data_IF_451053479184
#
_entry.id   IF_451053479184
#
_cell.length_a   1.000
_cell.length_b   1.000
_cell.length_c   1.000
_cell.angle_alpha   90.00
_cell.angle_beta   90.00
_cell.angle_gamma   90.00
#
_symmetry.space_group_name_H-M   'P 1'
#
loop_
_entity.id
_entity.type
_entity.pdbx_description
1 polymer ?
#
# COMPACT_ATOMS: atom_id res chain seq x y z
N UNK A 1 -28.73 12.05 21.47
CA UNK A 1 -27.94 13.77 21.66
C UNK A 1 -26.28 12.93 21.33
N UNK A 2 -25.35 13.33 19.92
CA UNK A 2 -24.78 12.91 19.52
C UNK A 2 -23.57 14.17 19.73
N UNK A 3 -22.69 13.95 20.44
CA UNK A 3 -21.88 15.00 20.79
C UNK A 3 -20.64 14.66 19.67
N UNK A 4 -20.99 15.12 18.76
CA UNK A 4 -19.89 15.35 17.37
C UNK A 4 -18.79 16.64 18.39
N UNK A 5 -17.43 16.11 18.68
CA UNK A 5 -16.38 16.81 18.90
C UNK A 5 -15.85 17.65 17.82
N UNK A 6 -16.47 18.51 17.54
CA UNK A 6 -15.73 19.52 16.24
C UNK A 6 -14.28 19.65 17.09
N UNK A 7 -13.20 19.32 16.42
CA UNK A 7 -11.75 19.04 16.16
C UNK A 7 -11.47 20.59 15.88
N UNK A 8 -11.75 21.15 16.44
CA UNK A 8 -11.14 22.98 16.32
C UNK A 8 -10.10 22.97 17.32
N UNK A 9 -9.40 22.22 18.01
CA UNK A 9 -8.17 22.41 18.85
C UNK A 9 -7.12 22.15 17.78
N UNK A 10 -5.67 22.55 17.79
CA UNK A 10 -4.92 22.70 16.94
C UNK A 10 -3.75 21.17 17.62
N UNK A 11 -4.20 19.93 17.25
CA UNK A 11 -3.54 19.00 17.71
C UNK A 11 -2.36 19.32 16.92
N UNK A 12 -0.85 19.01 18.26
CA UNK A 12 0.05 18.71 17.45
C UNK A 12 0.69 17.07 17.96
N UNK A 13 1.01 16.28 16.87
CA UNK A 13 1.03 15.00 16.66
C UNK A 13 2.49 15.18 17.17
N UNK A 14 2.85 13.77 18.62
CA UNK A 14 3.71 13.80 19.14
C UNK A 14 4.80 12.95 18.33
N UNK A 15 6.03 13.21 18.65
CA UNK A 15 7.40 13.05 17.57
C UNK A 15 6.71 11.85 16.62
N UNK A 16 6.75 10.50 16.69
CA UNK A 16 6.26 9.48 16.58
C UNK A 16 4.97 9.49 15.47
N UNK A 17 4.02 10.68 15.61
CA UNK A 17 2.37 10.24 14.88
C UNK A 17 2.71 11.22 13.72
N UNK A 18 1.50 10.68 13.28
CA UNK A 18 0.72 11.38 12.13
C UNK A 18 -0.55 11.97 11.63
N UNK A 19 -0.95 12.85 11.79
CA UNK A 19 -2.06 13.27 11.91
C UNK A 19 -2.65 13.12 10.13
N UNK A 20 -3.70 12.19 9.78
CA UNK A 20 -3.68 12.15 8.52
C UNK A 20 -5.39 12.70 8.12
N UNK A 21 -5.53 13.11 7.02
CA UNK A 21 -7.16 13.33 6.85
C UNK A 21 -7.64 11.72 5.66
N UNK A 22 -8.54 10.90 5.83
CA UNK A 22 -8.90 9.55 5.18
C UNK A 22 -9.66 10.45 4.17
N UNK A 23 -8.85 9.56 2.86
CA UNK A 23 -9.37 10.01 1.98
C UNK A 23 -10.19 8.73 1.25
N UNK A 24 -11.83 9.09 1.37
CA UNK A 24 -12.83 8.15 0.75
C UNK A 24 -12.87 7.67 -0.65
N UNK A 25 -11.95 6.59 -0.90
CA UNK A 25 -12.13 6.30 -2.31
C UNK A 25 -13.40 6.16 -2.59
N UNK A 26 -14.53 6.93 -2.92
CA UNK A 26 -15.64 7.47 -3.96
C UNK A 26 -15.12 6.73 -5.51
N UNK A 27 -13.83 6.05 -5.52
CA UNK A 27 -13.44 5.72 -7.35
C UNK A 27 -14.57 4.95 -7.54
N UNK A 28 -15.54 4.95 -8.54
CA UNK A 28 -16.60 4.32 -9.24
C UNK A 28 -15.54 4.16 -10.10
N UNK A 29 -14.86 2.61 -9.73
CA UNK A 29 -13.74 2.15 -10.95
C UNK A 29 -14.80 1.69 -12.03
N UNK A 30 -14.84 2.67 -13.20
CA UNK A 30 -15.49 2.27 -14.04
C UNK A 30 -14.65 1.39 -15.10
N UNK A 31 -14.85 0.32 -15.43
CA UNK A 31 -14.18 -0.64 -15.98
C UNK A 31 -15.49 -0.94 -16.73
N UNK A 32 -14.94 -0.26 -18.17
CA UNK A 32 -15.80 -0.31 -19.97
C UNK A 32 -17.41 -0.30 -19.44
N UNK A 33 -17.82 0.31 -18.44
CA UNK A 33 -19.19 1.44 -17.97
C UNK A 33 -19.98 -0.34 -17.06
N UNK A 34 -19.41 -1.15 -16.43
CA UNK A 34 -19.34 -2.07 -14.73
C UNK A 34 -19.08 -0.66 -13.84
N UNK A 35 -19.90 -0.30 -13.14
CA UNK A 35 -19.53 0.24 -12.05
C UNK A 35 -19.67 -0.79 -10.85
N UNK A 36 -18.70 -1.03 -10.69
CA UNK A 36 -18.34 -1.94 -9.35
C UNK A 36 -18.59 -1.40 -8.11
N UNK A 37 -19.57 -2.28 -6.88
CA UNK A 37 -19.94 -1.51 -5.26
C UNK A 37 -18.26 -1.89 -5.19
N UNK A 38 -18.93 -0.40 -4.15
CA UNK A 38 -17.83 -0.07 -3.06
C UNK A 38 -17.73 -0.84 -2.42
N UNK A 39 -18.31 -1.94 -1.86
CA UNK A 39 -18.29 -2.85 -0.82
C UNK A 39 -17.32 -4.24 -1.04
N UNK A 40 -17.23 -4.68 -2.40
CA UNK A 40 -15.65 -5.54 -2.96
C UNK A 40 -14.15 -4.53 -2.11
N UNK A 41 -14.23 -3.27 -1.67
CA UNK A 41 -13.14 -2.62 -1.42
C UNK A 41 -12.71 -2.57 0.02
N UNK A 42 -14.17 -2.65 0.68
CA UNK A 42 -14.86 -2.80 2.14
C UNK A 42 -12.79 -3.80 3.07
N UNK A 43 -12.71 -4.97 2.33
CA UNK A 43 -12.06 -5.63 3.17
C UNK A 43 -10.72 -5.48 3.12
N UNK A 44 -10.09 -4.32 2.21
CA UNK A 44 -8.94 -3.47 2.06
C UNK A 44 -8.29 -3.49 3.20
N UNK A 45 -7.26 -4.09 3.74
CA UNK A 45 -6.66 -3.70 5.18
C UNK A 45 -5.65 -2.24 5.05
N UNK A 46 -5.42 -1.81 4.16
CA UNK A 46 -5.00 -0.37 3.62
C UNK A 46 -5.64 1.02 3.43
N UNK A 47 -5.45 1.95 3.29
CA UNK A 47 -6.05 3.03 3.30
C UNK A 47 -5.30 4.02 2.77
N UNK A 48 -5.75 4.84 2.17
CA UNK A 48 -5.63 6.22 1.35
C UNK A 48 -5.68 7.32 2.13
N UNK A 49 -4.64 8.19 2.64
CA UNK A 49 -4.76 9.35 3.36
C UNK A 49 -3.64 10.45 2.74
N UNK A 50 -4.33 11.57 3.44
CA UNK A 50 -3.61 12.95 3.39
C UNK A 50 -2.63 13.36 4.41
N UNK A 51 -1.54 13.36 4.40
CA UNK A 51 -0.75 13.78 5.91
C UNK A 51 -1.31 15.78 6.55
N UNK A 52 -2.18 15.79 7.29
CA UNK A 52 -2.61 17.22 7.59
C UNK A 52 -1.70 17.44 9.06
N UNK A 53 -0.94 16.70 9.81
CA UNK A 53 0.27 17.51 10.74
C UNK A 53 1.23 16.21 10.69
N UNK A 54 2.40 16.26 11.13
CA UNK A 54 3.70 15.15 11.09
C UNK A 54 4.39 15.53 12.43
N UNK A 55 4.67 14.57 13.38
CA UNK A 55 5.35 14.65 14.49
C UNK A 55 7.26 14.80 13.87
N UNK A 56 8.17 14.96 14.05
CA UNK A 56 9.23 15.40 13.85
C UNK A 56 10.23 14.41 13.44
N UNK A 57 9.94 13.04 14.25
CA UNK A 57 10.66 11.75 14.14
C UNK A 57 10.11 11.03 12.71
N UNK A 58 8.93 11.49 12.50
CA UNK A 58 8.08 11.06 11.18
C UNK A 58 8.36 11.51 10.01
N UNK A 59 8.76 12.99 10.19
CA UNK A 59 9.36 14.08 8.88
C UNK A 59 10.45 13.71 8.58
N UNK A 60 11.70 12.72 9.41
CA UNK A 60 13.28 13.09 9.43
C UNK A 60 13.46 11.78 8.95
N UNK A 61 12.64 10.94 9.75
CA UNK A 61 12.97 8.77 9.01
C UNK A 61 12.38 8.65 7.87
N UNK A 62 11.07 9.36 7.57
CA UNK A 62 10.56 8.85 6.52
C UNK A 62 10.46 9.69 5.55
N UNK A 63 11.07 11.17 5.01
CA UNK A 63 11.07 12.10 4.41
C UNK A 63 9.63 12.72 3.92
N UNK A 64 8.54 12.36 4.96
CA UNK A 64 7.42 12.39 4.97
C UNK A 64 7.06 14.47 5.21
N UNK A 65 5.99 15.25 4.48
CA UNK A 65 5.75 16.00 4.72
C UNK A 65 4.06 16.20 5.09
N UNK A 66 3.63 17.28 5.39
CA UNK A 66 2.39 18.01 5.01
C UNK A 66 2.15 18.52 3.89
N UNK A 67 0.39 17.68 3.64
CA UNK A 67 0.42 17.44 2.52
C UNK A 67 0.58 16.31 1.33
N UNK A 68 1.45 15.65 1.76
CA UNK A 68 2.05 13.81 1.06
C UNK A 68 0.76 13.12 1.00
N UNK A 69 0.58 12.20 0.04
CA UNK A 69 -0.59 11.76 0.29
C UNK A 69 0.21 9.85 0.53
N UNK A 70 -0.75 9.42 1.08
CA UNK A 70 -0.03 8.28 1.77
C UNK A 70 -0.91 6.67 1.86
N UNK A 71 -0.15 5.74 1.62
CA UNK A 71 -1.13 4.34 2.09
C UNK A 71 -0.35 3.91 3.58
N UNK A 72 -1.57 3.63 4.04
CA UNK A 72 -1.29 2.80 5.63
C UNK A 72 -2.15 2.10 5.95
N UNK A 73 -1.74 1.06 7.18
CA UNK A 73 -2.50 0.59 7.45
C UNK A 73 -3.58 0.62 8.32
N UNK A 74 -5.19 0.49 8.06
CA UNK A 74 -6.11 1.00 8.53
C UNK A 74 -6.21 0.42 10.26
N UNK A 75 -6.18 -0.47 10.20
CA UNK A 75 -6.12 -1.37 11.95
C UNK A 75 -4.85 -0.76 13.04
N UNK A 76 -3.96 -0.15 11.98
CA UNK A 76 -3.00 0.62 13.30
C UNK A 76 -3.52 1.91 13.37
N UNK A 77 -4.30 2.01 13.34
CA UNK A 77 -4.82 3.68 13.52
C UNK A 77 -5.40 3.61 15.53
N UNK A 78 -4.93 4.87 16.09
CA UNK A 78 -4.71 5.18 17.65
C UNK A 78 -6.49 5.35 17.38
N UNK A 79 -6.69 6.63 16.86
CA UNK A 79 -7.89 7.40 17.10
C UNK A 79 -8.27 7.41 15.60
N UNK A 80 -9.33 7.20 15.19
CA UNK A 80 -10.49 7.47 13.96
C UNK A 80 -11.91 8.45 14.71
N UNK A 81 -12.06 9.41 13.87
CA UNK A 81 -13.47 10.02 13.83
C UNK A 81 -12.81 10.75 12.55
N UNK A 82 -14.08 10.13 11.62
CA UNK A 82 -13.62 10.76 10.30
C UNK A 82 -14.01 12.44 10.11
N UNK A 83 -14.04 12.52 9.53
CA UNK A 83 -12.53 12.55 8.39
C UNK A 83 -10.80 12.38 8.97
N UNK A 84 -10.40 12.12 10.69
CA UNK A 84 -9.30 12.30 10.85
C UNK A 84 -8.80 10.72 11.00
N UNK A 85 -7.92 10.54 11.34
CA UNK A 85 -7.30 9.02 11.93
C UNK A 85 -5.51 10.02 12.32
N UNK A 86 -5.40 9.03 13.28
CA UNK A 86 -4.00 9.56 13.89
C UNK A 86 -3.31 7.86 14.17
N UNK A 87 -2.08 8.01 13.55
CA UNK A 87 -1.23 6.23 13.84
C UNK A 87 0.33 6.84 13.73
N UNK A 88 1.22 5.96 14.32
CA UNK A 88 2.51 5.97 14.06
C UNK A 88 3.21 5.63 13.01
N UNK A 89 4.00 6.65 13.11
CA UNK A 89 4.64 6.71 11.06
C UNK A 89 5.25 5.38 10.19
N UNK A 90 5.18 4.51 11.45
CA UNK A 90 6.15 3.16 10.76
C UNK A 90 4.73 1.95 10.36
N UNK A 91 3.33 2.78 10.16
CA UNK A 91 2.44 2.46 9.88
C UNK A 91 2.02 2.97 8.71
N UNK A 92 2.68 3.57 8.11
CA UNK A 92 3.02 4.17 6.63
C UNK A 92 3.75 3.55 5.70
N UNK A 93 3.17 2.80 5.05
CA UNK A 93 3.96 1.63 3.90
C UNK A 93 4.35 2.39 2.58
N UNK A 94 3.88 3.42 1.95
CA UNK A 94 4.20 4.35 0.67
C UNK A 94 3.56 5.82 0.37
N UNK A 95 4.22 6.49 -0.17
CA UNK A 95 3.70 7.63 -0.44
C UNK A 95 2.98 7.33 -1.63
N UNK A 96 2.14 8.09 -2.04
CA UNK A 96 1.59 7.75 -3.89
C UNK A 96 1.35 9.31 -4.04
N UNK A 97 0.76 9.80 -5.03
CA UNK A 97 0.55 11.14 -5.83
C UNK A 97 -0.97 11.03 -5.39
N UNK A 98 -2.31 12.17 -5.80
CA UNK A 98 -3.18 12.65 -5.19
C UNK A 98 -4.04 12.09 -6.29
N UNK A 99 -3.72 11.55 -7.21
CA UNK A 99 -4.58 10.47 -8.11
C UNK A 99 -4.17 9.16 -7.84
N UNK A 100 -3.39 8.33 -7.07
CA UNK A 100 -3.67 7.27 -6.26
C UNK A 100 -2.73 6.17 -7.27
N UNK A 101 -2.22 6.76 -8.61
CA UNK A 101 -1.78 6.03 -9.97
C UNK A 101 -0.38 6.02 -9.83
N UNK A 102 0.94 6.56 -8.86
CA UNK A 102 2.12 5.95 -8.79
C UNK A 102 2.59 5.85 -7.37
N UNK A 103 3.25 4.81 -6.61
CA UNK A 103 3.46 4.67 -5.14
C UNK A 103 4.59 4.12 -5.41
N UNK A 104 5.29 4.76 -4.15
CA UNK A 104 6.72 4.97 -3.94
C UNK A 104 6.60 4.11 -2.40
N UNK A 105 7.36 2.39 -2.16
CA UNK A 105 7.63 2.18 -1.13
C UNK A 105 7.91 3.13 -0.13
N UNK A 106 7.70 2.63 1.32
CA UNK A 106 9.06 3.39 2.03
C UNK A 106 9.71 2.63 2.81
N UNK A 107 10.34 2.84 3.48
CA UNK A 107 11.23 2.01 4.44
C UNK A 107 11.13 0.69 4.75
N UNK A 108 12.39 -0.19 3.95
CA UNK A 108 12.46 -1.64 3.98
C UNK A 108 10.86 -2.28 3.47
N UNK A 109 10.01 -1.41 2.95
CA UNK A 109 9.23 -2.60 1.93
C UNK A 109 9.43 -2.40 0.57
N UNK A 110 8.49 -4.13 0.05
CA UNK A 110 8.99 -4.37 -1.28
C UNK A 110 7.25 -4.34 -1.77
N UNK A 111 7.22 -4.19 -3.17
CA UNK A 111 6.03 -4.46 -3.70
C UNK A 111 6.48 -5.36 -4.83
N UNK A 112 5.72 -6.28 -4.92
CA UNK A 112 5.54 -7.80 -5.34
C UNK A 112 4.36 -8.20 -6.21
N UNK A 113 4.26 -8.05 -7.39
CA UNK A 113 3.19 -8.63 -8.17
C UNK A 113 3.25 -9.85 -9.00
N UNK A 114 1.95 -10.86 -8.33
CA UNK A 114 2.03 -11.87 -8.43
C UNK A 114 2.30 -12.67 -9.70
N UNK A 115 3.29 -13.38 -10.42
CA UNK A 115 3.75 -14.32 -11.38
C UNK A 115 2.14 -14.68 -11.70
N UNK A 116 1.24 -15.74 -10.92
CA UNK A 116 0.74 -16.63 -11.45
C UNK A 116 -0.94 -15.80 -12.24
N UNK A 117 -0.85 -14.75 -12.17
CA UNK A 117 -1.77 -13.41 -12.76
C UNK A 117 -1.52 -13.35 -14.01
N UNK A 118 -0.68 -14.20 -14.73
CA UNK A 118 -0.87 -13.73 -16.41
C UNK A 118 -1.84 -14.52 -17.20
N UNK A 119 -2.78 -13.41 -17.39
CA UNK A 119 -3.97 -13.94 -18.12
C UNK A 119 -3.11 -14.11 -19.70
N UNK A 120 -3.28 -14.64 -20.02
CA UNK A 120 -3.07 -15.66 -21.83
C UNK A 120 -4.55 -15.14 -22.22
N UNK A 121 -4.98 -14.96 -23.17
CA UNK A 121 -5.31 -14.53 -24.51
C UNK A 121 -5.77 -15.69 -24.86
N UNK A 122 -6.82 -16.53 -24.85
CA UNK A 122 -6.62 -17.71 -25.66
C UNK A 122 -8.34 -17.41 -26.79
N UNK A 123 -7.95 -17.08 -28.15
CA UNK A 123 -9.28 -16.74 -29.05
C UNK A 123 -10.34 -15.95 -28.24
N UNK A 124 -9.91 -14.81 -27.79
CA UNK A 124 -9.98 -13.58 -27.40
C UNK A 124 -10.84 -13.73 -26.03
N UNK A 125 -10.74 -14.57 -25.27
CA UNK A 125 -11.38 -15.18 -23.61
C UNK A 125 -9.77 -14.65 -23.11
N UNK A 126 -9.85 -14.21 -21.67
CA UNK A 126 -9.09 -13.83 -21.06
C UNK A 126 -9.19 -14.98 -20.07
N UNK A 127 -7.88 -16.18 -19.92
CA UNK A 127 -8.14 -17.32 -19.36
C UNK A 127 -7.00 -16.81 -18.22
N UNK A 128 -7.62 -16.73 -16.97
CA UNK A 128 -6.35 -17.11 -15.70
C UNK A 128 -5.81 -18.00 -15.40
N UNK A 129 -4.81 -18.26 -15.71
CA UNK A 129 -4.50 -19.62 -15.39
C UNK A 129 -4.23 -19.61 -13.93
N UNK A 130 -4.66 -19.84 -12.99
CA UNK A 130 -4.88 -20.26 -11.55
C UNK A 130 -3.73 -21.75 -11.10
N UNK A 131 -2.72 -21.38 -11.54
CA UNK A 131 -1.51 -22.52 -11.03
C UNK A 131 -1.36 -22.21 -10.23
N UNK A 132 -1.58 -22.62 -9.16
CA UNK A 132 -1.77 -22.33 -7.36
C UNK A 132 -0.28 -22.96 -7.36
N UNK A 133 0.34 -22.64 -7.75
CA UNK A 133 2.19 -22.97 -7.37
C UNK A 133 2.77 -21.76 -6.76
N UNK A 134 3.47 -21.97 -6.08
CA UNK A 134 4.56 -21.16 -5.43
C UNK A 134 4.23 -19.84 -4.90
N UNK A 135 4.28 -19.32 -4.08
CA UNK A 135 4.39 -17.64 -3.76
C UNK A 135 5.71 -17.31 -4.26
N UNK A 136 5.72 -16.97 -5.61
CA UNK A 136 6.77 -16.06 -6.82
C UNK A 136 5.87 -14.91 -7.34
N UNK A 137 6.58 -13.71 -7.44
CA UNK A 137 6.16 -12.54 -7.69
C UNK A 137 7.38 -11.73 -8.48
N UNK A 138 7.10 -10.88 -8.92
CA UNK A 138 8.27 -10.52 -9.66
C UNK A 138 8.08 -8.62 -8.43
N UNK A 139 9.31 -8.25 -8.57
CA UNK A 139 9.07 -7.10 -7.33
C UNK A 139 9.29 -6.01 -8.58
N UNK A 140 8.19 -4.70 -8.10
CA UNK A 140 8.06 -4.20 -9.32
C UNK A 140 8.52 -2.51 -8.65
N UNK A 141 8.84 -2.59 -7.06
CA UNK A 141 9.50 -1.44 -6.76
C UNK A 141 9.61 -1.82 -5.21
N UNK A 142 11.14 -1.39 -4.99
CA UNK A 142 11.65 -1.56 -3.32
C UNK A 142 12.38 -0.29 -3.06
N UNK A 143 12.04 -0.66 -1.08
CA UNK A 143 12.90 0.92 -0.88
C UNK A 143 13.79 -0.20 0.33
N UNK A 144 14.66 -0.41 0.13
CA UNK A 144 15.30 -1.22 1.11
C UNK A 144 16.94 -0.07 1.55
N UNK A 145 16.95 0.05 2.83
CA UNK A 145 18.57 0.67 3.38
C UNK A 145 19.29 0.52 2.88
N UNK A 146 20.69 1.34 2.69
CA UNK A 146 21.78 0.46 2.20
C UNK A 146 22.66 0.28 2.74
N UNK A 147 22.50 0.07 4.03
CA UNK A 147 23.42 -1.21 4.72
C UNK A 147 22.48 -2.55 5.27
N UNK A 148 21.68 -2.44 4.12
CA UNK A 148 21.03 -3.96 4.07
C UNK A 148 21.22 -4.49 2.74
N UNK A 149 21.89 -5.36 2.67
CA UNK A 149 22.27 -6.23 1.41
C UNK A 149 21.20 -7.10 1.31
N UNK A 150 20.47 -7.34 -0.03
CA UNK A 150 19.49 -8.24 -0.38
C UNK A 150 19.36 -8.81 -1.67
N UNK A 151 19.69 -10.11 -1.89
CA UNK A 151 19.67 -10.68 -3.13
C UNK A 151 19.09 -10.43 -4.27
N UNK A 152 18.45 -9.35 -4.40
CA UNK A 152 17.14 -8.80 -5.17
C UNK A 152 17.23 -7.26 -5.96
N UNK A 153 16.39 -7.09 -6.62
CA UNK A 153 16.32 -5.42 -7.03
C UNK A 153 15.13 -6.02 -8.10
N UNK A 154 14.55 -4.71 -8.43
CA UNK A 154 13.35 -4.40 -9.35
C UNK A 154 13.50 -5.15 -10.60
N UNK A 155 12.09 -5.80 -10.90
CA UNK A 155 12.38 -6.68 -11.97
C UNK A 155 12.94 -8.04 -11.67
N UNK A 156 13.19 -8.51 -10.74
CA UNK A 156 13.40 -9.91 -10.28
C UNK A 156 11.87 -10.71 -9.70
N UNK A 157 12.33 -12.11 -10.34
CA UNK A 157 11.33 -12.94 -9.24
C UNK A 157 11.61 -13.41 -7.98
N UNK A 158 10.88 -13.23 -7.31
CA UNK A 158 10.98 -13.82 -5.52
C UNK A 158 10.08 -14.88 -5.09
N UNK A 159 10.64 -15.30 -4.32
CA UNK A 159 9.92 -16.27 -3.42
C UNK A 159 9.32 -15.11 -2.34
N UNK A 160 7.96 -15.62 -2.05
CA UNK A 160 7.26 -14.83 -0.68
C UNK A 160 6.78 -15.51 0.19
N UNK A 161 6.88 -15.31 1.39
CA UNK A 161 6.75 -15.88 2.63
C UNK A 161 5.18 -15.87 2.45
N UNK A 162 4.24 -16.70 3.68
CA UNK A 162 2.81 -15.99 3.56
C UNK A 162 2.75 -15.14 4.48
N UNK A 163 2.03 -14.61 4.07
CA UNK A 163 1.19 -12.90 4.81
C UNK A 163 1.48 -11.92 4.24
N UNK A 164 1.68 -11.58 3.06
CA UNK A 164 1.66 -9.97 2.68
C UNK A 164 0.51 -9.71 2.84
N UNK A 165 0.39 -7.93 2.66
CA UNK A 165 -0.77 -7.25 2.80
C UNK A 165 -0.84 -6.95 0.71
N UNK A 166 -2.12 -6.62 0.59
CA UNK A 166 -2.15 -6.33 -1.33
C UNK A 166 -2.78 -5.26 -1.12
N UNK A 167 -2.89 -4.41 -2.42
CA UNK A 167 -3.74 -3.43 -2.53
C UNK A 167 -3.83 -3.68 -4.41
N UNK A 168 -4.67 -2.63 -5.19
CA UNK A 168 -5.04 -2.49 -6.31
C UNK A 168 -4.02 -0.84 -6.63
N UNK A 169 -3.20 -0.95 -7.89
CA UNK A 169 -2.86 -0.19 -8.13
C UNK A 169 -2.89 -0.49 -9.98
N UNK A 170 -4.16 0.71 -9.85
CA UNK A 170 -4.78 0.60 -11.13
C UNK A 170 -5.73 -0.86 -11.23
N UNK A 171 -5.56 -1.54 -12.46
CA UNK A 171 -6.15 -2.79 -12.50
C UNK A 171 -4.74 -3.44 -11.57
N UNK A 172 -3.85 -3.47 -11.64
CA UNK A 172 -3.20 -4.47 -11.37
C UNK A 172 -2.81 -4.43 -9.66
N UNK A 173 -3.29 -6.03 -9.31
CA UNK A 173 -3.32 -6.56 -8.15
C UNK A 173 -1.76 -6.41 -7.52
N UNK A 174 -1.47 -5.78 -6.58
CA UNK A 174 0.14 -5.87 -5.92
C UNK A 174 0.54 -6.10 -4.66
N UNK A 175 1.01 -7.31 -4.42
CA UNK A 175 1.61 -7.61 -2.92
C UNK A 175 2.28 -6.96 -1.90
N UNK A 176 2.30 -6.36 -1.20
CA UNK A 176 3.40 -5.41 -0.23
C UNK A 176 4.27 -6.37 1.13
N UNK A 177 5.38 -6.41 0.50
CA UNK A 177 6.46 -7.08 1.71
C UNK A 177 7.21 -6.68 2.50
N UNK A 178 7.83 -6.56 3.82
CA UNK A 178 8.75 -6.35 4.51
C UNK A 178 9.75 -7.01 3.28
N UNK A 179 11.14 -6.42 3.09
CA UNK A 179 12.21 -7.33 2.69
C UNK A 179 12.52 -8.21 3.30
N UNK A 180 12.47 -8.44 4.55
CA UNK A 180 12.46 -9.90 5.37
C UNK A 180 12.13 -10.94 5.42
N UNK A 181 10.69 -10.66 4.80
CA UNK A 181 9.52 -11.68 4.53
C UNK A 181 9.80 -12.61 2.86
N UNK A 182 10.93 -12.01 2.05
CA UNK A 182 10.92 -12.24 0.94
C UNK A 182 12.09 -13.76 1.08
N UNK A 183 11.67 -15.03 0.65
CA UNK A 183 12.46 -15.99 0.86
C UNK A 183 13.88 -16.12 0.63
N UNK A 184 13.97 -16.07 -0.92
CA UNK A 184 14.83 -15.97 -1.97
C UNK A 184 14.53 -15.72 -3.27
N UNK A 185 15.22 -15.40 -3.90
CA UNK A 185 15.73 -14.79 -5.37
C UNK A 185 15.34 -15.90 -6.09
N UNK A 186 14.25 -15.86 -7.45
CA UNK A 186 14.08 -16.92 -8.00
C UNK A 186 15.19 -17.16 -9.38
N UNK A 187 15.39 -17.28 -10.08
CA UNK A 187 16.27 -17.37 -11.57
C UNK A 187 15.76 -18.70 -12.75
N UNK A 188 15.71 -17.96 -13.39
CA UNK A 188 15.17 -18.71 -14.84
C UNK A 188 13.62 -18.64 -15.00
N UNK A 189 12.83 -17.96 -14.28
CA UNK A 189 11.49 -17.30 -14.39
C UNK A 189 11.45 -16.36 -15.82
N UNK A 190 10.63 -16.38 -16.72
CA UNK A 190 10.96 -15.57 -17.99
C UNK A 190 9.30 -15.38 -18.20
#
# INVERSE_FOLDING_TARGET
MSDTIEFNEKCIPAPEYVILNVIDRHDKFNVEGLVLPTSAYQNERLGFYQIIDIGRVAAEEYGLKVGDYVVADRLAQCYKTRPVAVMKYTNIIAKTDSENKTFSPLRNMVFVKDYANRTTDVGGFLVTNYKKQLNIGEVVAMNVDDDVEVPFKKGDFVMLSKGGDSFHIGMEHVFIYRYDMIVCKVEGCK
#
